data_IF_409213203820
#
_entry.id   IF_409213203820
#
_cell.length_a   1.000
_cell.length_b   1.000
_cell.length_c   1.000
_cell.angle_alpha   90.00
_cell.angle_beta   90.00
_cell.angle_gamma   90.00
#
_symmetry.space_group_name_H-M   'P 1'
#
loop_
_entity.id
_entity.type
_entity.pdbx_description
1 polymer ?
2 non-polymer ?
3 water ?
#
# COMPACT_ATOMS: atom_id res chain seq x y z
N UNK A 1 16.41 -15.04 16.64
CA UNK A 1 15.54 -14.81 15.45
C UNK A 1 14.27 -15.66 15.56
N UNK A 2 13.19 -15.20 14.90
CA UNK A 2 11.92 -15.94 14.76
C UNK A 2 12.05 -16.71 13.46
N UNK A 3 11.48 -18.05 13.64
CA UNK A 3 11.76 -18.85 12.45
C UNK A 3 10.85 -18.52 11.24
N UNK A 4 9.62 -18.18 11.56
CA UNK A 4 8.55 -17.97 10.56
C UNK A 4 7.96 -16.57 10.82
N UNK A 5 8.74 -15.49 10.60
CA UNK A 5 8.24 -14.14 10.90
C UNK A 5 6.99 -13.84 10.08
N UNK A 6 5.99 -13.26 10.72
CA UNK A 6 4.68 -13.05 10.07
C UNK A 6 4.61 -11.68 9.36
N UNK A 7 5.63 -10.84 9.49
CA UNK A 7 5.68 -9.52 8.81
C UNK A 7 7.11 -9.01 8.87
N UNK A 8 7.33 -7.83 8.34
CA UNK A 8 8.69 -7.23 8.27
C UNK A 8 9.14 -6.75 9.66
N UNK A 9 8.23 -6.60 10.61
CA UNK A 9 8.59 -6.20 12.00
C UNK A 9 9.24 -7.40 12.69
N UNK A 10 8.69 -8.58 12.53
CA UNK A 10 9.28 -9.81 13.10
C UNK A 10 10.55 -10.18 12.33
N UNK A 11 10.71 -9.75 11.06
CA UNK A 11 11.93 -10.03 10.28
C UNK A 11 13.04 -9.08 10.69
N UNK A 12 12.69 -7.89 11.15
CA UNK A 12 13.66 -6.80 11.44
C UNK A 12 14.23 -7.09 12.81
N UNK A 13 13.33 -7.40 13.75
CA UNK A 13 13.73 -7.80 15.13
C UNK A 13 14.62 -9.04 15.00
N UNK A 14 14.45 -9.83 13.92
CA UNK A 14 15.37 -10.95 13.57
C UNK A 14 16.75 -10.41 13.18
N UNK A 15 16.97 -9.09 13.28
CA UNK A 15 18.28 -8.44 13.12
C UNK A 15 18.60 -8.14 11.67
N UNK A 16 17.61 -8.27 10.78
CA UNK A 16 17.78 -7.94 9.34
C UNK A 16 17.42 -6.46 9.15
N UNK A 17 18.41 -5.58 9.01
CA UNK A 17 18.20 -4.12 9.11
C UNK A 17 18.35 -3.49 7.73
N UNK A 18 18.69 -4.29 6.73
CA UNK A 18 18.88 -3.84 5.34
C UNK A 18 17.50 -3.93 4.69
N UNK A 19 17.06 -2.86 4.05
CA UNK A 19 15.82 -2.95 3.24
C UNK A 19 16.09 -3.89 2.07
N UNK A 20 15.07 -4.63 1.66
CA UNK A 20 15.15 -5.58 0.54
C UNK A 20 14.16 -6.70 0.72
N UNK A 21 14.39 -7.83 0.02
CA UNK A 21 13.43 -8.94 -0.04
C UNK A 21 13.66 -9.86 1.11
N UNK A 22 12.57 -10.19 1.79
CA UNK A 22 12.52 -11.15 2.91
C UNK A 22 11.34 -12.08 2.69
N UNK A 23 11.44 -13.25 3.27
CA UNK A 23 10.32 -14.17 3.35
C UNK A 23 9.56 -13.93 4.66
N UNK A 24 8.26 -13.72 4.55
CA UNK A 24 7.36 -13.79 5.72
C UNK A 24 6.46 -14.99 5.56
N UNK A 25 5.77 -15.30 6.63
CA UNK A 25 4.94 -16.51 6.72
C UNK A 25 3.60 -16.13 7.29
N UNK A 26 2.55 -16.21 6.49
CA UNK A 26 1.25 -15.68 6.96
C UNK A 26 0.74 -16.55 8.11
N UNK A 27 0.32 -15.92 9.19
CA UNK A 27 -0.11 -16.64 10.41
C UNK A 27 1.08 -17.43 11.01
N UNK A 28 2.32 -17.12 10.68
CA UNK A 28 3.49 -17.84 11.21
C UNK A 28 3.55 -19.26 10.66
N UNK A 29 2.79 -19.55 9.60
CA UNK A 29 2.65 -20.91 9.00
C UNK A 29 3.77 -21.07 7.96
N UNK A 30 4.65 -22.04 8.14
CA UNK A 30 5.78 -22.32 7.21
C UNK A 30 5.24 -22.72 5.83
N UNK A 31 3.99 -23.10 5.70
CA UNK A 31 3.38 -23.43 4.40
C UNK A 31 2.77 -22.20 3.73
N UNK A 32 2.88 -21.01 4.32
CA UNK A 32 2.26 -19.78 3.76
C UNK A 32 3.37 -18.74 3.56
N UNK A 33 4.47 -19.16 2.92
CA UNK A 33 5.62 -18.27 2.63
C UNK A 33 5.18 -17.23 1.62
N UNK A 34 5.67 -16.01 1.81
CA UNK A 34 5.39 -14.87 0.91
C UNK A 34 6.64 -14.03 0.85
N UNK A 35 7.17 -13.78 -0.33
CA UNK A 35 8.35 -12.88 -0.47
C UNK A 35 7.84 -11.44 -0.48
N UNK A 36 8.40 -10.61 0.38
CA UNK A 36 7.95 -9.20 0.45
C UNK A 36 9.20 -8.32 0.39
N UNK A 37 8.99 -7.09 -0.01
CA UNK A 37 9.99 -6.02 0.18
C UNK A 37 9.76 -5.40 1.54
N UNK A 38 10.77 -5.43 2.39
CA UNK A 38 10.76 -4.77 3.73
C UNK A 38 11.51 -3.44 3.67
N UNK A 39 10.83 -2.36 4.03
CA UNK A 39 11.47 -1.03 4.23
C UNK A 39 11.91 -1.03 5.68
N UNK A 40 13.21 -1.18 5.89
CA UNK A 40 13.77 -1.33 7.26
C UNK A 40 14.33 0.00 7.73
N UNK A 41 14.16 1.09 6.97
CA UNK A 41 14.79 2.39 7.35
C UNK A 41 13.76 3.47 7.69
N UNK A 42 12.62 3.53 7.01
CA UNK A 42 11.62 4.60 7.25
C UNK A 42 11.00 4.47 8.64
N UNK A 43 11.00 5.58 9.41
CA UNK A 43 10.36 5.65 10.76
C UNK A 43 10.50 4.31 11.50
N UNK A 44 11.73 3.88 11.78
CA UNK A 44 12.00 2.71 12.63
C UNK A 44 12.01 1.39 11.87
N UNK A 45 11.56 1.38 10.60
CA UNK A 45 11.62 0.16 9.79
C UNK A 45 10.48 -0.83 10.08
N UNK A 46 10.67 -2.07 9.65
CA UNK A 46 9.75 -3.19 9.86
C UNK A 46 8.50 -3.10 9.02
N UNK A 47 8.56 -2.38 7.90
CA UNK A 47 7.39 -2.14 7.04
C UNK A 47 7.39 -3.14 5.88
N UNK A 48 6.27 -3.82 5.67
CA UNK A 48 5.99 -4.51 4.38
C UNK A 48 5.56 -3.45 3.39
N UNK A 49 6.31 -3.27 2.34
CA UNK A 49 5.87 -2.38 1.23
C UNK A 49 4.87 -3.16 0.38
N UNK A 50 3.73 -2.55 0.10
CA UNK A 50 2.73 -3.25 -0.72
C UNK A 50 2.39 -2.51 -2.01
N UNK A 51 2.89 -1.30 -2.18
CA UNK A 51 2.74 -0.53 -3.45
C UNK A 51 4.02 0.26 -3.61
N UNK A 52 4.59 0.27 -4.80
CA UNK A 52 5.69 1.20 -5.14
C UNK A 52 5.44 1.74 -6.55
N UNK A 53 5.43 3.07 -6.68
CA UNK A 53 5.49 3.79 -7.96
C UNK A 53 6.80 4.56 -7.94
N UNK A 54 7.53 4.55 -9.05
CA UNK A 54 8.82 5.28 -9.11
C UNK A 54 9.25 5.61 -10.55
N UNK A 55 8.73 4.96 -11.57
CA UNK A 55 9.27 5.23 -12.95
C UNK A 55 8.27 5.00 -14.08
N UNK A 56 7.06 4.50 -13.84
CA UNK A 56 6.05 4.30 -14.89
C UNK A 56 6.34 3.10 -15.80
N UNK A 57 7.24 2.21 -15.41
CA UNK A 57 7.58 1.03 -16.28
C UNK A 57 6.48 -0.02 -16.14
N UNK A 58 5.78 -0.11 -15.01
CA UNK A 58 4.80 -1.20 -14.81
C UNK A 58 3.40 -0.68 -15.10
N UNK A 59 2.54 -1.55 -15.62
CA UNK A 59 1.13 -1.24 -15.92
C UNK A 59 0.29 -1.48 -14.67
N UNK A 60 -0.39 -0.47 -14.16
CA UNK A 60 -1.28 -0.62 -12.98
C UNK A 60 -2.73 -0.68 -13.41
N UNK A 61 -3.00 -0.55 -14.71
CA UNK A 61 -4.38 -0.66 -15.22
C UNK A 61 -4.67 -2.14 -15.44
N UNK A 62 -4.93 -2.86 -14.36
CA UNK A 62 -4.98 -4.34 -14.35
C UNK A 62 -6.30 -4.73 -13.72
N UNK A 63 -6.68 -5.98 -13.94
CA UNK A 63 -8.00 -6.51 -13.59
C UNK A 63 -8.07 -6.99 -12.15
N UNK A 64 -9.28 -7.36 -11.75
CA UNK A 64 -9.58 -7.82 -10.38
C UNK A 64 -8.62 -8.95 -10.00
N UNK A 65 -8.50 -9.98 -10.84
CA UNK A 65 -7.66 -11.15 -10.46
C UNK A 65 -6.23 -10.65 -10.18
N UNK A 66 -5.72 -9.74 -11.00
CA UNK A 66 -4.34 -9.19 -10.85
C UNK A 66 -4.22 -8.42 -9.54
N UNK A 67 -5.20 -7.58 -9.23
CA UNK A 67 -5.20 -6.85 -7.93
C UNK A 67 -5.38 -7.81 -6.74
N UNK A 68 -6.16 -8.88 -6.90
CA UNK A 68 -6.30 -9.88 -5.81
C UNK A 68 -4.98 -10.58 -5.55
N UNK A 69 -4.21 -10.89 -6.61
CA UNK A 69 -3.06 -11.80 -6.55
C UNK A 69 -1.74 -11.04 -6.35
N UNK A 70 -1.67 -9.81 -6.84
CA UNK A 70 -0.42 -9.06 -6.88
C UNK A 70 0.25 -9.17 -8.23
N UNK A 71 1.11 -8.21 -8.54
CA UNK A 71 1.85 -8.17 -9.81
C UNK A 71 3.07 -7.27 -9.63
N UNK A 72 3.98 -7.39 -10.57
CA UNK A 72 5.14 -6.51 -10.70
C UNK A 72 6.41 -7.09 -10.08
N UNK A 73 7.42 -6.26 -9.99
CA UNK A 73 8.76 -6.59 -9.49
C UNK A 73 8.87 -5.92 -8.13
N UNK A 74 8.96 -6.71 -7.07
CA UNK A 74 9.05 -6.23 -5.66
C UNK A 74 10.17 -5.22 -5.48
N UNK A 75 11.24 -5.35 -6.24
CA UNK A 75 12.39 -4.43 -6.13
C UNK A 75 12.13 -3.10 -6.84
N UNK A 76 11.09 -3.02 -7.67
CA UNK A 76 10.79 -1.83 -8.47
C UNK A 76 9.29 -1.51 -8.28
N UNK A 77 8.53 -1.39 -9.35
CA UNK A 77 7.10 -1.06 -9.22
C UNK A 77 6.28 -2.33 -9.10
N UNK A 78 5.37 -2.38 -8.12
CA UNK A 78 4.58 -3.59 -7.88
C UNK A 78 3.38 -3.24 -7.02
N UNK A 79 2.51 -4.22 -6.98
CA UNK A 79 1.34 -4.29 -6.07
C UNK A 79 1.34 -5.65 -5.37
N UNK A 80 1.30 -5.69 -4.03
CA UNK A 80 1.47 -6.97 -3.28
C UNK A 80 0.30 -7.93 -3.48
N UNK A 81 -0.90 -7.43 -3.72
CA UNK A 81 -2.07 -8.31 -3.74
C UNK A 81 -3.03 -8.10 -2.60
N UNK A 82 -4.30 -7.95 -2.90
CA UNK A 82 -5.35 -7.75 -1.86
C UNK A 82 -5.51 -8.99 -0.98
N UNK A 83 -5.34 -10.19 -1.53
CA UNK A 83 -5.52 -11.40 -0.71
C UNK A 83 -4.41 -11.41 0.35
N UNK A 84 -3.19 -11.08 -0.05
CA UNK A 84 -2.02 -10.96 0.85
C UNK A 84 -2.34 -9.91 1.90
N UNK A 85 -2.84 -8.74 1.49
CA UNK A 85 -3.07 -7.63 2.42
C UNK A 85 -4.14 -8.05 3.42
N UNK A 86 -5.18 -8.73 2.95
CA UNK A 86 -6.22 -9.22 3.88
C UNK A 86 -5.59 -10.15 4.93
N UNK A 87 -4.83 -11.15 4.47
CA UNK A 87 -4.27 -12.17 5.39
C UNK A 87 -3.28 -11.51 6.34
N UNK A 88 -2.46 -10.56 5.90
CA UNK A 88 -1.49 -9.87 6.81
C UNK A 88 -2.30 -9.08 7.84
N UNK A 89 -3.23 -8.26 7.38
CA UNK A 89 -3.95 -7.34 8.31
C UNK A 89 -4.87 -8.11 9.26
N UNK A 90 -5.22 -9.37 8.98
CA UNK A 90 -5.99 -10.27 9.88
C UNK A 90 -5.15 -10.74 11.06
N UNK A 91 -3.82 -10.63 11.00
CA UNK A 91 -2.87 -11.23 11.98
C UNK A 91 -2.81 -10.43 13.27
N UNK A 92 -3.28 -9.20 13.24
CA UNK A 92 -3.18 -8.29 14.41
C UNK A 92 -3.60 -6.89 14.02
N UNK A 93 -3.27 -5.90 14.83
CA UNK A 93 -3.61 -4.49 14.54
C UNK A 93 -2.43 -3.92 13.76
N UNK A 94 -2.66 -3.55 12.50
CA UNK A 94 -1.61 -2.94 11.64
C UNK A 94 -1.88 -1.45 11.45
N UNK A 95 -0.78 -0.76 11.16
CA UNK A 95 -0.74 0.69 10.82
C UNK A 95 -0.29 0.78 9.35
N UNK A 96 -0.88 1.75 8.63
CA UNK A 96 -0.49 2.09 7.23
C UNK A 96 0.46 3.28 7.28
N UNK A 97 1.51 3.23 6.46
CA UNK A 97 2.33 4.40 6.16
C UNK A 97 2.41 4.61 4.67
N UNK A 98 2.24 5.85 4.27
CA UNK A 98 2.38 6.23 2.87
C UNK A 98 3.53 7.23 2.80
N UNK A 99 4.53 6.90 1.99
CA UNK A 99 5.68 7.80 1.69
C UNK A 99 5.54 8.35 0.29
N UNK A 100 5.66 9.68 0.14
CA UNK A 100 5.47 10.33 -1.17
C UNK A 100 6.72 11.21 -1.40
N UNK A 101 7.12 11.30 -2.65
CA UNK A 101 8.23 12.20 -3.01
C UNK A 101 8.04 12.65 -4.45
N UNK A 102 8.23 13.94 -4.70
CA UNK A 102 7.98 14.54 -6.01
C UNK A 102 8.92 15.74 -6.12
N UNK A 103 9.79 15.71 -7.11
CA UNK A 103 10.69 16.87 -7.39
C UNK A 103 11.33 17.32 -6.09
N UNK A 104 11.86 16.36 -5.31
CA UNK A 104 12.65 16.57 -4.10
C UNK A 104 11.82 16.84 -2.86
N UNK A 105 10.54 17.15 -2.99
CA UNK A 105 9.68 17.36 -1.81
C UNK A 105 9.17 16.00 -1.32
N UNK A 106 9.06 15.84 -0.01
CA UNK A 106 8.54 14.58 0.57
C UNK A 106 7.37 14.89 1.48
N UNK A 107 6.49 13.93 1.62
CA UNK A 107 5.41 13.97 2.59
C UNK A 107 5.08 12.56 3.03
N UNK A 108 4.35 12.41 4.13
CA UNK A 108 3.95 11.05 4.56
C UNK A 108 2.59 11.16 5.22
N UNK A 109 1.92 10.03 5.32
CA UNK A 109 0.69 9.85 6.08
C UNK A 109 0.83 8.53 6.84
N UNK A 110 0.40 8.52 8.10
CA UNK A 110 0.36 7.30 8.93
C UNK A 110 -1.08 7.20 9.40
N UNK A 111 -1.63 6.00 9.33
CA UNK A 111 -2.96 5.68 9.87
C UNK A 111 -2.76 4.56 10.88
N UNK A 112 -3.09 4.84 12.14
CA UNK A 112 -2.85 3.91 13.27
C UNK A 112 -3.59 2.60 13.12
N UNK A 113 -4.70 2.59 12.38
CA UNK A 113 -5.52 1.38 12.15
C UNK A 113 -5.68 1.24 10.66
N UNK A 114 -5.28 0.09 10.16
CA UNK A 114 -5.36 -0.23 8.73
C UNK A 114 -5.71 -1.69 8.58
N UNK A 115 -6.76 -1.98 7.84
CA UNK A 115 -7.08 -3.38 7.55
C UNK A 115 -7.73 -3.45 6.18
N UNK A 116 -7.68 -4.62 5.58
CA UNK A 116 -8.28 -4.92 4.27
C UNK A 116 -9.12 -6.19 4.46
N UNK A 117 -10.40 -6.07 4.22
CA UNK A 117 -11.31 -7.23 4.37
C UNK A 117 -11.06 -8.31 3.35
N UNK A 118 -11.79 -9.42 3.46
CA UNK A 118 -11.59 -10.55 2.55
C UNK A 118 -12.43 -10.34 1.29
N UNK A 119 -12.36 -11.30 0.39
CA UNK A 119 -12.98 -11.19 -0.95
C UNK A 119 -14.49 -10.98 -0.84
N UNK A 120 -15.12 -11.55 0.20
CA UNK A 120 -16.60 -11.45 0.38
C UNK A 120 -16.93 -10.01 0.76
N UNK A 121 -15.97 -9.20 1.24
CA UNK A 121 -16.13 -7.74 1.49
C UNK A 121 -15.68 -6.91 0.29
N UNK A 122 -15.30 -7.54 -0.83
CA UNK A 122 -14.61 -6.93 -1.95
C UNK A 122 -13.42 -6.11 -1.39
N UNK A 123 -12.69 -6.73 -0.45
CA UNK A 123 -11.41 -6.23 0.10
C UNK A 123 -11.64 -4.83 0.69
N UNK A 124 -12.69 -4.69 1.50
CA UNK A 124 -13.10 -3.40 2.16
C UNK A 124 -11.91 -2.77 2.89
N UNK A 125 -11.68 -1.49 2.66
CA UNK A 125 -10.61 -0.72 3.33
C UNK A 125 -11.11 -0.22 4.68
N UNK A 126 -10.29 -0.35 5.72
CA UNK A 126 -10.44 0.40 6.98
C UNK A 126 -9.15 1.20 7.19
N UNK A 127 -9.28 2.51 7.34
CA UNK A 127 -8.13 3.40 7.67
C UNK A 127 -8.61 4.41 8.69
N UNK A 128 -7.96 4.44 9.83
CA UNK A 128 -8.34 5.36 10.92
C UNK A 128 -7.04 5.86 11.56
N UNK A 129 -7.15 6.99 12.26
CA UNK A 129 -6.07 7.49 13.12
C UNK A 129 -4.94 8.09 12.31
N UNK A 130 -5.25 9.15 11.57
CA UNK A 130 -4.30 9.89 10.71
C UNK A 130 -3.29 10.70 11.52
N UNK A 131 -2.04 10.68 11.07
CA UNK A 131 -1.07 11.73 11.38
C UNK A 131 -0.21 11.89 10.14
N UNK A 132 0.38 13.06 9.97
CA UNK A 132 1.38 13.25 8.92
C UNK A 132 1.36 14.60 8.27
N UNK A 133 2.05 14.67 7.13
CA UNK A 133 2.27 15.94 6.42
C UNK A 133 1.60 15.91 5.05
N UNK A 134 1.16 14.74 4.55
CA UNK A 134 0.60 14.69 3.18
C UNK A 134 -0.82 15.24 3.17
N UNK A 135 -1.48 15.26 4.33
CA UNK A 135 -2.93 15.56 4.41
C UNK A 135 -3.74 14.29 4.37
N UNK A 136 -4.82 14.26 5.14
CA UNK A 136 -5.63 13.03 5.31
C UNK A 136 -6.50 12.78 4.09
N UNK A 137 -5.93 12.23 3.02
CA UNK A 137 -6.67 11.99 1.75
C UNK A 137 -7.31 10.60 1.78
N UNK A 138 -6.87 9.70 2.67
CA UNK A 138 -7.50 8.37 2.75
C UNK A 138 -8.83 8.42 3.50
N UNK A 139 -9.11 9.43 4.33
CA UNK A 139 -10.39 9.45 5.09
C UNK A 139 -11.54 9.30 4.11
N UNK A 140 -11.47 10.01 2.96
CA UNK A 140 -12.51 9.99 1.90
C UNK A 140 -12.85 8.55 1.51
N UNK A 141 -11.84 7.68 1.54
CA UNK A 141 -11.89 6.30 1.00
C UNK A 141 -12.29 5.28 2.08
N UNK A 142 -12.28 5.66 3.36
CA UNK A 142 -12.49 4.71 4.47
C UNK A 142 -13.81 3.96 4.28
N UNK A 143 -13.74 2.63 4.42
CA UNK A 143 -14.89 1.72 4.41
C UNK A 143 -15.29 1.32 3.00
N UNK A 144 -14.62 1.82 1.97
CA UNK A 144 -14.98 1.47 0.58
C UNK A 144 -14.35 0.15 0.13
N UNK A 145 -15.09 -0.57 -0.70
CA UNK A 145 -14.63 -1.79 -1.37
C UNK A 145 -13.61 -1.40 -2.44
N UNK A 146 -12.82 -2.37 -2.87
CA UNK A 146 -11.84 -2.16 -3.93
C UNK A 146 -12.60 -2.23 -5.25
N UNK A 147 -12.11 -1.50 -6.25
CA UNK A 147 -12.71 -1.47 -7.61
C UNK A 147 -11.60 -1.59 -8.64
N UNK A 148 -11.86 -2.42 -9.64
CA UNK A 148 -11.07 -2.53 -10.88
C UNK A 148 -12.06 -2.34 -12.03
N UNK A 149 -11.55 -2.19 -13.24
CA UNK A 149 -12.40 -1.90 -14.41
C UNK A 149 -13.42 -3.02 -14.58
N UNK A 150 -13.08 -4.27 -14.21
CA UNK A 150 -13.92 -5.45 -14.51
C UNK A 150 -14.78 -5.80 -13.30
N UNK A 151 -14.69 -5.02 -12.23
CA UNK A 151 -15.50 -5.23 -11.00
C UNK A 151 -15.61 -3.88 -10.29
N UNK A 159 -18.00 4.18 -13.55
CA UNK A 159 -16.96 3.21 -13.08
C UNK A 159 -15.63 3.96 -13.02
N UNK A 160 -15.15 4.20 -11.79
CA UNK A 160 -13.97 5.05 -11.50
C UNK A 160 -12.71 4.46 -12.09
N UNK A 161 -12.56 3.12 -12.01
CA UNK A 161 -11.35 2.41 -12.44
C UNK A 161 -11.23 2.60 -13.94
N UNK A 162 -12.34 2.39 -14.61
CA UNK A 162 -12.40 2.57 -16.08
C UNK A 162 -12.19 4.05 -16.42
N UNK A 163 -12.91 4.98 -15.78
CA UNK A 163 -12.86 6.44 -16.10
C UNK A 163 -11.46 6.98 -15.92
N UNK A 164 -10.75 6.60 -14.84
CA UNK A 164 -9.38 7.09 -14.53
C UNK A 164 -8.28 6.05 -14.95
N UNK A 165 -8.64 4.88 -15.48
CA UNK A 165 -7.68 3.84 -15.95
C UNK A 165 -6.69 3.52 -14.80
N UNK A 166 -7.23 3.28 -13.61
CA UNK A 166 -6.44 2.77 -12.45
C UNK A 166 -7.25 1.75 -11.69
N UNK A 167 -6.98 1.58 -10.41
CA UNK A 167 -7.67 0.67 -9.49
C UNK A 167 -7.51 1.28 -8.12
N UNK A 168 -8.48 1.13 -7.25
CA UNK A 168 -8.39 1.69 -5.88
C UNK A 168 -9.65 1.32 -5.12
N UNK A 169 -9.67 1.67 -3.86
CA UNK A 169 -10.90 1.70 -3.04
C UNK A 169 -11.72 2.95 -3.40
N UNK A 170 -12.16 3.05 -4.67
CA UNK A 170 -12.83 4.23 -5.23
C UNK A 170 -14.18 4.49 -4.53
N UNK A 171 -14.51 5.76 -4.50
CA UNK A 171 -15.77 6.29 -3.98
C UNK A 171 -16.45 6.99 -5.16
N UNK A 172 -16.26 8.30 -5.31
CA UNK A 172 -16.90 9.02 -6.44
C UNK A 172 -16.12 10.27 -6.80
N UNK A 173 -14.83 10.14 -7.16
CA UNK A 173 -14.13 8.88 -7.35
C UNK A 173 -12.96 8.78 -6.36
N UNK A 174 -12.13 9.81 -6.27
CA UNK A 174 -10.91 9.64 -5.43
C UNK A 174 -10.32 10.94 -4.90
N UNK A 175 -9.64 10.83 -3.77
CA UNK A 175 -8.63 11.81 -3.35
C UNK A 175 -7.25 11.17 -3.32
N UNK A 176 -7.19 9.84 -3.33
CA UNK A 176 -5.94 9.07 -3.49
C UNK A 176 -6.06 8.19 -4.72
N UNK A 177 -5.06 8.21 -5.59
CA UNK A 177 -5.07 7.42 -6.83
C UNK A 177 -3.66 6.88 -7.09
N UNK A 178 -3.04 6.22 -6.09
CA UNK A 178 -1.62 5.85 -6.21
C UNK A 178 -1.39 4.70 -7.21
N UNK A 179 -2.44 4.04 -7.69
CA UNK A 179 -2.37 3.05 -8.78
C UNK A 179 -2.87 3.67 -10.08
N UNK A 180 -2.78 4.98 -10.22
CA UNK A 180 -3.18 5.66 -11.45
C UNK A 180 -2.08 5.66 -12.48
N UNK A 181 -2.30 6.45 -13.53
CA UNK A 181 -1.40 6.45 -14.69
C UNK A 181 -0.17 7.29 -14.38
N UNK A 182 1.01 6.72 -14.54
CA UNK A 182 2.30 7.37 -14.17
C UNK A 182 2.57 8.59 -15.07
N UNK A 183 2.96 9.71 -14.47
CA UNK A 183 3.31 10.98 -15.10
C UNK A 183 2.14 11.64 -15.80
N UNK A 184 0.90 11.26 -15.50
CA UNK A 184 -0.30 11.85 -16.16
C UNK A 184 -0.86 13.01 -15.30
N UNK A 185 -0.61 14.26 -15.70
CA UNK A 185 -1.05 15.45 -14.94
C UNK A 185 -2.48 15.85 -15.30
N UNK A 186 -3.12 15.15 -16.24
CA UNK A 186 -4.54 15.45 -16.56
C UNK A 186 -5.36 15.19 -15.31
N UNK A 187 -6.40 16.00 -15.08
CA UNK A 187 -7.22 15.98 -13.85
C UNK A 187 -7.62 14.54 -13.48
N UNK A 188 -7.19 14.11 -12.29
CA UNK A 188 -7.59 12.85 -11.62
C UNK A 188 -7.06 11.61 -12.36
N UNK A 189 -6.19 11.74 -13.37
CA UNK A 189 -5.72 10.58 -14.19
C UNK A 189 -4.45 9.99 -13.58
N UNK A 190 -3.73 10.76 -12.76
CA UNK A 190 -2.35 10.39 -12.41
C UNK A 190 -2.22 9.86 -10.99
N UNK A 191 -0.98 9.77 -10.59
CA UNK A 191 -0.60 9.22 -9.26
C UNK A 191 -0.88 10.35 -8.25
N UNK A 192 -2.10 10.43 -7.76
CA UNK A 192 -2.53 11.63 -7.01
C UNK A 192 -2.65 11.34 -5.51
N UNK A 193 -2.35 12.38 -4.73
CA UNK A 193 -2.70 12.50 -3.29
C UNK A 193 -3.24 13.89 -3.10
N UNK A 194 -4.56 14.02 -3.16
CA UNK A 194 -5.15 15.33 -3.47
C UNK A 194 -4.73 16.40 -2.44
N UNK A 195 -4.66 16.06 -1.15
CA UNK A 195 -4.49 17.06 -0.10
C UNK A 195 -3.02 17.39 0.06
N UNK A 196 -2.18 16.83 -0.81
CA UNK A 196 -0.76 17.23 -0.95
C UNK A 196 -0.53 17.97 -2.26
N UNK A 197 -0.88 17.36 -3.40
CA UNK A 197 -0.51 17.96 -4.71
C UNK A 197 -1.67 18.03 -5.66
N UNK A 198 -2.89 17.82 -5.19
CA UNK A 198 -4.10 18.07 -6.00
C UNK A 198 -4.33 16.99 -7.05
N UNK A 199 -5.17 17.30 -8.02
CA UNK A 199 -5.61 16.31 -9.03
C UNK A 199 -4.90 16.52 -10.37
N UNK A 200 -4.09 17.57 -10.49
CA UNK A 200 -3.40 17.88 -11.78
C UNK A 200 -1.90 17.81 -11.60
N UNK A 201 -1.45 16.91 -10.72
CA UNK A 201 -0.01 16.75 -10.45
C UNK A 201 0.21 15.27 -10.12
N UNK A 202 0.82 14.54 -11.03
CA UNK A 202 1.12 13.11 -10.83
C UNK A 202 2.40 12.99 -10.03
N UNK A 203 2.36 12.24 -8.95
CA UNK A 203 3.51 12.14 -8.02
C UNK A 203 4.54 11.15 -8.54
N UNK A 204 5.83 11.54 -8.48
CA UNK A 204 6.94 10.74 -9.05
C UNK A 204 7.13 9.43 -8.27
N UNK A 205 7.12 9.51 -6.94
CA UNK A 205 7.46 8.37 -6.08
C UNK A 205 6.39 8.18 -5.02
N UNK A 206 5.88 6.97 -4.89
CA UNK A 206 4.89 6.67 -3.84
C UNK A 206 5.12 5.26 -3.32
N UNK A 207 5.09 5.09 -2.01
CA UNK A 207 5.04 3.75 -1.40
C UNK A 207 3.90 3.70 -0.38
N UNK A 208 3.20 2.58 -0.35
CA UNK A 208 2.26 2.23 0.75
C UNK A 208 2.84 1.01 1.47
N UNK A 209 2.82 1.05 2.82
CA UNK A 209 3.48 -0.02 3.59
C UNK A 209 2.73 -0.22 4.90
N UNK A 210 2.95 -1.37 5.53
CA UNK A 210 2.21 -1.69 6.78
C UNK A 210 3.11 -2.42 7.76
N UNK A 211 2.81 -2.26 9.03
CA UNK A 211 3.49 -2.99 10.12
C UNK A 211 2.57 -2.94 11.33
N UNK A 212 2.82 -3.75 12.37
CA UNK A 212 1.98 -3.71 13.59
C UNK A 212 1.98 -2.31 14.20
N UNK A 213 0.77 -1.85 14.53
CA UNK A 213 0.62 -0.52 15.14
C UNK A 213 1.40 -0.45 16.45
N UNK A 214 1.56 -1.57 17.17
CA UNK A 214 2.28 -1.56 18.49
C UNK A 214 3.79 -1.56 18.30
N UNK A 215 4.32 -1.55 17.06
CA UNK A 215 5.78 -1.60 16.81
C UNK A 215 6.49 -0.41 17.44
N UNK A 216 5.83 0.74 17.49
CA UNK A 216 6.35 2.02 18.05
C UNK A 216 6.77 1.83 19.52
N UNK A 217 6.34 0.78 20.19
CA UNK A 217 6.74 0.62 21.62
C UNK A 217 6.84 -0.83 22.04
N UNK A 218 7.41 -1.72 21.22
CA UNK A 218 7.25 -3.19 21.42
C UNK A 218 8.37 -3.77 22.32
#
# INVERSE_FOLDING_TARGET
SMPFPKDCSQAMLNGDTTSGLYTIYLNGDKAQALEVFCDMTSDGGGWIVFLRRKNGRENFYQNWKAYAAGFGDRREEFWLGLDNLNKITAQGQYELRVDLRDHGETAFAVYDKFSVGDAKTRYKLKVEGYSGTAGDSMAYHNGRSFSTFDKDTDSAITNCALSYKGAFWYRNCHRVNLMGRYGDNNHSQGVNWFHWKGHEHSIQFAEMKLRPSNFRNLEG
#
